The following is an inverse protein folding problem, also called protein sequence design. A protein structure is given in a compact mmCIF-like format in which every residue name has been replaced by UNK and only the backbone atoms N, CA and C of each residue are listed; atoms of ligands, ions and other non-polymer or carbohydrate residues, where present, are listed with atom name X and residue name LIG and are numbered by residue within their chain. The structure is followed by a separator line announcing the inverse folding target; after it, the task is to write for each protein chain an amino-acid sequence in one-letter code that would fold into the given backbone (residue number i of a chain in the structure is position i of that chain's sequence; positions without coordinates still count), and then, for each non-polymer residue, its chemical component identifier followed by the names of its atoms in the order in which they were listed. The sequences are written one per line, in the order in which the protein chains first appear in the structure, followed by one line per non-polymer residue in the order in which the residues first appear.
data_IF_264341255569
#
_entry.id   IF_264341255569
#
_cell.length_a   1.000
_cell.length_b   1.000
_cell.length_c   1.000
_cell.angle_alpha   90.00
_cell.angle_beta   90.00
_cell.angle_gamma   90.00
#
_symmetry.space_group_name_H-M   'P 1'
#
loop_
_entity.id
_entity.type
_entity.pdbx_description
1 polymer ?
#
# COMPACT_ATOMS: atom_id res chain seq x y z
N UNK A 1 7.49 7.10 -4.98
CA UNK A 1 5.71 7.35 -5.20
C UNK A 1 5.20 7.96 -4.04
N UNK A 2 3.95 8.40 -4.76
CA UNK A 2 3.21 9.86 -3.49
C UNK A 2 2.45 8.97 -2.59
N UNK A 3 2.61 8.48 -1.77
CA UNK A 3 1.62 7.61 -0.92
C UNK A 3 1.80 8.18 0.58
N UNK A 4 0.78 8.63 1.13
CA UNK A 4 1.43 8.54 2.48
C UNK A 4 0.16 7.55 3.42
N UNK A 5 0.52 6.77 4.77
CA UNK A 5 0.02 6.23 6.08
C UNK A 5 -0.29 6.62 6.69
N UNK A 6 -1.80 6.70 7.58
CA UNK A 6 -2.32 7.28 8.81
C UNK A 6 -2.28 6.46 9.90
N UNK A 7 -0.88 6.84 10.39
CA UNK A 7 -0.52 6.46 11.68
C UNK A 7 -1.45 6.53 13.12
N UNK A 8 -1.52 5.46 13.69
CA UNK A 8 -1.99 5.62 14.95
C UNK A 8 -2.08 6.89 15.85
N UNK A 9 -1.43 7.44 16.01
CA UNK A 9 -0.71 8.81 16.62
C UNK A 9 -1.53 10.14 16.05
N UNK A 10 -2.40 9.77 14.97
CA UNK A 10 -3.10 10.91 13.96
C UNK A 10 -2.54 11.75 13.18
N UNK A 11 -1.22 11.47 12.36
CA UNK A 11 -0.94 11.62 11.61
C UNK A 11 -0.22 10.94 10.34
N UNK A 12 0.01 11.85 8.48
CA UNK A 12 -0.36 10.77 7.93
C UNK A 12 1.61 10.75 7.97
N UNK A 13 1.89 9.48 7.39
CA UNK A 13 3.72 9.31 7.38
C UNK A 13 3.80 8.47 6.12
N UNK A 14 4.88 9.49 5.19
CA UNK A 14 5.35 8.92 3.46
C UNK A 14 5.58 8.18 3.52
N UNK A 15 5.47 7.12 2.84
CA UNK A 15 5.65 5.78 2.71
C UNK A 15 6.96 5.36 2.70
N UNK A 16 7.97 5.86 1.84
CA UNK A 16 9.01 5.22 2.04
C UNK A 16 10.36 6.56 2.79
N UNK A 17 9.80 8.15 2.90
CA UNK A 17 10.85 8.94 2.70
C UNK A 17 10.01 9.29 4.60
N UNK A 18 9.28 8.71 5.14
CA UNK A 18 8.70 8.61 6.69
C UNK A 18 8.89 10.00 7.04
N UNK A 19 8.25 11.16 6.17
CA UNK A 19 8.06 12.62 6.54
C UNK A 19 6.80 12.42 6.76
N UNK A 20 6.38 12.61 8.15
CA UNK A 20 5.30 13.37 9.10
C UNK A 20 4.62 14.71 7.82
N UNK A 21 3.38 14.45 7.36
CA UNK A 21 2.90 15.39 6.46
C UNK A 21 1.18 15.28 7.41
N UNK A 22 0.28 16.46 7.15
CA UNK A 22 -0.94 16.89 7.40
C UNK A 22 -1.81 16.58 5.84
N UNK A 23 -2.87 16.23 6.11
CA UNK A 23 -3.88 16.69 4.85
C UNK A 23 -3.93 18.75 5.02
N UNK A 24 -3.66 18.96 3.83
CA UNK A 24 -3.81 20.39 3.56
C UNK A 24 -5.43 20.72 4.11
N UNK A 25 -5.35 22.23 4.66
CA UNK A 25 -6.84 22.03 4.80
C UNK A 25 -7.84 22.43 3.67
N UNK A 26 -7.35 22.53 2.26
CA UNK A 26 -8.34 22.26 1.09
C UNK A 26 -9.13 21.06 0.99
N UNK A 27 -8.58 19.66 1.55
CA UNK A 27 -9.51 18.55 1.35
C UNK A 27 -10.58 18.14 2.54
N UNK A 28 -11.53 18.17 1.97
CA UNK A 28 -13.05 17.75 2.75
C UNK A 28 -12.84 16.39 3.32
N UNK A 29 -11.88 15.46 3.20
CA UNK A 29 -12.19 14.16 3.39
C UNK A 29 -12.42 13.67 4.51
N UNK A 30 -13.36 13.58 5.13
CA UNK A 30 -14.14 12.77 6.44
C UNK A 30 -14.80 11.79 6.44
N UNK A 31 -14.57 10.56 6.49
CA UNK A 31 -13.18 9.90 7.55
C UNK A 31 -11.89 9.96 6.84
N UNK A 32 -10.78 10.16 8.25
CA UNK A 32 -9.66 10.52 7.02
C UNK A 32 -9.28 8.90 6.50
N UNK A 33 -9.17 8.59 5.41
CA UNK A 33 -8.78 7.34 5.10
C UNK A 33 -7.21 6.62 5.44
N UNK A 34 -7.13 5.42 5.80
CA UNK A 34 -5.99 5.22 6.07
C UNK A 34 -4.70 5.26 5.30
N UNK A 35 -5.27 4.87 4.09
CA UNK A 35 -3.99 5.08 2.90
C UNK A 35 -4.19 6.06 1.76
N UNK A 36 -3.30 7.05 1.23
CA UNK A 36 -3.46 8.05 0.36
C UNK A 36 -2.26 8.30 -0.76
N UNK A 37 -3.33 8.34 -1.26
CA UNK A 37 -1.97 9.04 -3.21
C UNK A 37 -2.12 10.26 -2.60
N UNK A 38 -1.75 11.20 -2.78
CA UNK A 38 -1.16 12.41 -3.05
C UNK A 38 -0.44 12.76 -4.55
N UNK A 39 -1.02 14.07 -4.81
CA UNK A 39 -0.14 14.73 -6.09
C UNK A 39 1.02 15.71 -5.59
N UNK A 40 0.95 16.08 -4.76
CA UNK A 40 1.51 17.51 -4.29
C UNK A 40 2.27 17.51 -2.64
N UNK A 41 3.29 17.86 -2.51
CA UNK A 41 4.03 17.96 -1.45
C UNK A 41 4.24 19.27 -1.13
N UNK A 42 3.51 19.83 -0.07
CA UNK A 42 3.97 21.52 0.09
C UNK A 42 4.79 21.58 1.49
N UNK A 43 6.15 22.06 1.22
CA UNK A 43 7.11 22.45 2.17
C UNK A 43 6.91 23.64 2.82
N UNK A 44 5.92 23.44 4.18
CA UNK A 44 6.04 25.19 4.85
C UNK A 44 6.37 24.77 6.24
N UNK A 45 6.52 25.84 7.24
CA UNK A 45 6.36 25.01 8.72
C UNK A 45 5.43 24.12 9.24
N UNK A 46 4.48 23.64 8.88
CA UNK A 46 4.31 22.19 8.95
C UNK A 46 3.87 21.38 7.39
N UNK A 47 4.42 20.64 6.92
CA UNK A 47 4.25 19.45 5.79
C UNK A 47 3.22 19.08 5.52
N UNK A 48 2.61 19.64 4.11
CA UNK A 48 1.21 19.23 3.84
C UNK A 48 1.29 18.42 2.47
N UNK A 49 0.30 17.74 2.45
CA UNK A 49 -0.13 17.20 0.72
C UNK A 49 -1.19 17.33 0.21
N UNK A 50 -1.57 17.37 -0.82
CA UNK A 50 -2.78 18.00 -1.80
C UNK A 50 -3.33 17.20 -2.40
N UNK A 51 -4.38 17.31 -3.04
CA UNK A 51 -5.46 16.99 -3.67
C UNK A 51 -4.80 15.15 -3.72
N UNK A 52 -5.38 14.43 -2.36
CA UNK A 52 -5.30 13.54 -2.03
C UNK A 52 -6.46 12.08 -2.70
N UNK A 53 -6.59 11.10 -3.26
CA UNK A 53 -7.60 9.96 -2.86
C UNK A 53 -7.16 9.09 -2.06
N UNK A 54 -8.11 8.42 -1.65
CA UNK A 54 -8.16 7.05 -0.74
C UNK A 54 -7.55 6.15 -1.74
N UNK A 55 -6.79 5.05 -1.03
CA UNK A 55 -5.73 3.90 -1.78
C UNK A 55 -6.16 2.83 -1.06
N UNK A 56 -6.35 1.65 -2.08
CA UNK A 56 -6.07 0.30 -1.20
C UNK A 56 -4.59 -0.38 -1.33
N UNK A 57 -4.10 -0.43 -0.16
CA UNK A 57 -2.48 -1.37 0.07
C UNK A 57 -2.25 -2.30 -1.11
N UNK A 58 -3.40 -2.97 -1.28
CA UNK A 58 -2.93 -4.35 -2.27
C UNK A 58 -3.11 -3.62 -3.44
N UNK A 59 -3.86 -2.67 -4.10
CA UNK A 59 -3.38 -2.22 -5.33
C UNK A 59 -2.27 -2.01 -5.80
N UNK A 60 -1.37 -0.98 -4.61
CA UNK A 60 -0.22 -0.64 -4.46
C UNK A 60 1.41 -1.72 -4.80
N UNK A 61 1.06 -2.74 -4.01
CA UNK A 61 1.90 -3.85 -3.78
C UNK A 61 1.51 -4.41 -5.36
N UNK A 62 0.34 -4.75 -5.70
CA UNK A 62 0.03 -5.04 -7.20
C UNK A 62 0.24 -4.84 -8.28
N UNK A 63 0.57 -3.37 -7.98
CA UNK A 63 0.76 -2.49 -9.66
C UNK A 63 2.38 -2.27 -9.64
N UNK A 64 2.58 -2.04 -8.31
CA UNK A 64 4.18 -1.71 -8.39
C UNK A 64 5.18 -2.60 -7.25
N UNK A 65 5.02 -3.97 -7.42
CA UNK A 65 5.86 -5.35 -6.39
C UNK A 65 7.31 -4.34 -6.24
N UNK A 66 7.86 -3.86 -7.36
CA UNK A 66 9.22 -3.50 -7.11
C UNK A 66 9.42 -2.74 -6.25
N UNK A 67 8.61 -1.36 -6.33
CA UNK A 67 8.45 -0.62 -5.48
C UNK A 67 8.65 -0.61 -4.04
N UNK A 68 7.45 -1.84 -3.39
CA UNK A 68 7.49 -2.27 -2.43
C UNK A 68 7.44 -3.44 -1.77
N UNK A 69 8.96 -3.66 -2.21
CA UNK A 69 10.04 -4.78 -1.80
C UNK A 69 10.63 -4.22 -0.68
N UNK A 70 10.14 -5.64 0.25
CA UNK A 70 10.22 -5.38 2.00
C UNK A 70 11.83 -5.47 2.20
N UNK A 71 12.62 -6.42 1.46
CA UNK A 71 14.03 -5.79 1.43
C UNK A 71 14.42 -4.33 1.95
N UNK A 72 13.98 -3.78 0.95
CA UNK A 72 14.71 -2.34 0.74
C UNK A 72 13.30 -1.14 1.45
N UNK A 73 12.41 -2.05 2.32
CA UNK A 73 11.38 -1.20 3.09
C UNK A 73 12.13 -0.76 4.11
N UNK A 74 11.78 0.40 4.99
CA UNK A 74 12.10 0.93 5.78
C UNK A 74 11.43 0.71 7.27
N UNK A 75 11.60 0.32 8.51
CA UNK A 75 10.41 -0.45 9.49
C UNK A 75 9.85 0.74 10.31
N UNK A 76 8.42 0.57 10.15
CA UNK A 76 7.69 1.48 10.36
C UNK A 76 6.26 0.70 10.36
N UNK A 77 5.07 0.95 10.27
CA UNK A 77 3.41 0.67 10.74
C UNK A 77 3.44 0.63 9.33
N UNK A 78 3.49 0.98 8.54
CA UNK A 78 3.26 0.84 7.19
C UNK A 78 3.60 -0.62 6.75
N UNK A 79 5.19 -0.65 7.18
CA UNK A 79 5.55 -1.85 6.16
C UNK A 79 4.94 -3.37 6.77
N UNK A 80 4.42 -3.23 8.20
CA UNK A 80 3.70 -4.25 8.77
C UNK A 80 2.40 -4.95 8.24
N UNK A 81 1.85 -3.65 7.70
CA UNK A 81 0.56 -3.83 6.80
C UNK A 81 0.68 -4.84 5.36
N UNK A 82 1.69 -4.13 4.77
CA UNK A 82 2.43 -4.09 3.32
C UNK A 82 2.80 -5.74 3.36
N UNK A 83 3.89 -6.09 4.26
CA UNK A 83 4.12 -7.46 4.52
C UNK A 83 3.40 -8.68 4.46
N UNK A 84 1.97 -8.40 5.11
CA UNK A 84 0.84 -9.24 5.59
C UNK A 84 0.49 -9.73 4.10
N UNK A 85 0.34 -8.53 3.68
CA UNK A 85 -0.58 -8.15 2.34
C UNK A 85 0.13 -8.89 0.76
N UNK A 86 1.32 -8.94 1.05
CA UNK A 86 2.37 -9.26 -0.16
C UNK A 86 2.92 -10.89 0.30
N UNK A 87 2.67 -11.42 1.74
CA UNK A 87 2.11 -12.70 2.07
C UNK A 87 0.96 -13.51 1.73
N UNK A 88 0.14 -12.69 2.08
CA UNK A 88 -1.65 -13.34 1.64
C UNK A 88 -1.65 -13.63 -0.06
N UNK A 89 -1.08 -12.65 -0.99
CA UNK A 89 -0.92 -12.35 -2.25
C UNK A 89 -0.43 -13.74 -3.16
N UNK A 90 1.58 -14.01 -2.28
CA UNK A 90 1.87 -15.27 -2.58
C UNK A 90 0.73 -16.26 -2.49
N UNK A 91 0.39 -16.38 -1.29
CA UNK A 91 -0.63 -17.59 -0.44
C UNK A 91 -1.55 -18.36 -1.34
N UNK A 92 -2.73 -16.52 -2.05
CA UNK A 92 -3.28 -16.63 -3.08
C UNK A 92 -2.67 -17.72 -4.71
N UNK A 93 -1.69 -17.00 -5.00
CA UNK A 93 -1.50 -17.32 -6.21
C UNK A 93 -0.90 -19.10 -6.26
N UNK A 94 -0.35 -19.62 -4.84
CA UNK A 94 0.22 -21.05 -4.71
C UNK A 94 -0.80 -21.55 -5.09
N UNK A 95 -1.72 -21.37 -4.03
CA UNK A 95 -2.99 -22.52 -4.44
C UNK A 95 -3.99 -22.29 -6.03
N UNK A 96 -4.06 -21.47 -6.53
CA UNK A 96 -4.39 -21.15 -7.66
C UNK A 96 -3.91 -22.16 -8.96
N UNK A 97 -2.30 -22.02 -8.76
CA UNK A 97 -1.30 -22.84 -9.39
C UNK A 97 -1.65 -24.81 -9.00
N UNK A 98 -1.88 -25.00 -7.65
CA UNK A 98 -1.76 -26.23 -7.31
C UNK A 98 -2.94 -26.80 -7.96
N UNK A 99 -4.11 -26.14 -7.75
CA UNK A 99 -5.26 -26.31 -8.18
C UNK A 99 -5.62 -26.40 -9.91
N UNK A 100 -5.29 -25.62 -10.90
CA UNK A 100 -4.65 -25.82 -12.41
C UNK A 100 -3.93 -26.74 -12.50
N UNK A 101 -2.65 -27.24 -11.68
CA UNK A 101 -2.20 -28.31 -11.67
C UNK A 101 -2.83 -29.70 -11.78
N UNK A 102 -3.97 -30.07 -11.33
CA UNK A 102 -4.31 -31.06 -10.44
C UNK A 102 -5.52 -31.11 -11.76
N UNK A 103 -6.21 -30.16 -11.92
CA UNK A 103 -6.93 -30.10 -12.94
C UNK A 103 -6.84 -30.59 -14.44
N UNK A 104 -5.52 -29.89 -14.98
CA UNK A 104 -4.88 -30.59 -16.06
C UNK A 104 -4.38 -32.20 -16.40
N UNK A 105 -3.95 -32.63 -15.02
CA UNK A 105 -3.50 -33.84 -14.71
C UNK A 105 -4.71 -35.05 -14.96
N UNK A 106 -6.08 -34.61 -14.58
CA UNK A 106 -7.24 -35.62 -14.60
C UNK A 106 -7.70 -35.20 -16.11
N UNK A 107 -7.75 -34.26 -16.61
CA UNK A 107 -7.99 -34.14 -18.00
C UNK A 107 -7.31 -34.74 -19.01
N UNK A 108 -5.81 -35.37 -18.95
CA UNK A 108 -5.08 -36.10 -20.12
C UNK A 108 -4.78 -37.71 -19.52
N UNK A 109 -5.52 -37.88 -18.58
CA UNK A 109 -5.90 -39.57 -18.49
C UNK A 109 -7.52 -39.75 -18.94
N UNK A 110 -8.02 -39.32 -19.91
CA UNK A 110 -9.23 -39.42 -20.18
C UNK A 110 -9.26 -39.51 -21.91
#
# INVERSE_FOLDING_TARGET
MQVAHFERTGHYLTVKDNQVVQLHPSPVMDPKPEWVLYKEFVLTTKNYICTVTEVKPDWLVGIAPQYYEMSNFPDWDARGILERIVLGIQNGKFQQEQKQSQGTKLQAQA
#
